data_IF_920566382797
#
_entry.id   IF_920566382797
#
_cell.length_a   1.000
_cell.length_b   1.000
_cell.length_c   1.000
_cell.angle_alpha   90.00
_cell.angle_beta   90.00
_cell.angle_gamma   90.00
#
_symmetry.space_group_name_H-M   'P 1'
#
loop_
_entity.id
_entity.type
_entity.pdbx_description
1 polymer ?
#
# COMPACT_ATOMS: atom_id res chain seq x y z
N UNK A 1 -21.64 12.06 18.79
CA UNK A 1 -20.24 11.54 18.21
C UNK A 1 -19.04 10.98 18.63
N UNK A 2 -18.62 12.24 18.71
CA UNK A 2 -17.35 12.48 19.25
C UNK A 2 -16.67 12.03 20.62
N UNK A 3 -18.10 12.23 21.46
CA UNK A 3 -17.60 12.03 23.12
C UNK A 3 -17.91 10.55 23.62
N UNK A 4 -18.22 9.70 22.31
CA UNK A 4 -18.20 8.34 22.77
C UNK A 4 -16.33 7.44 22.56
N UNK A 5 -16.13 7.12 23.61
CA UNK A 5 -14.48 6.30 23.93
C UNK A 5 -14.28 5.40 22.48
N UNK A 6 -15.78 4.52 22.06
CA UNK A 6 -16.09 3.24 21.09
C UNK A 6 -15.65 3.95 19.77
N UNK A 7 -15.89 5.12 19.78
CA UNK A 7 -16.66 5.98 17.95
C UNK A 7 -15.11 6.40 18.07
N UNK A 8 -14.36 6.86 19.09
CA UNK A 8 -13.02 7.64 19.27
C UNK A 8 -12.03 6.73 19.16
N UNK A 9 -11.73 5.10 19.25
CA UNK A 9 -10.89 4.12 19.25
C UNK A 9 -11.10 3.76 17.73
N UNK A 10 -12.45 3.29 16.80
CA UNK A 10 -12.62 3.33 15.52
C UNK A 10 -12.33 4.26 14.57
N UNK A 11 -12.60 5.80 14.86
CA UNK A 11 -11.97 7.25 13.99
C UNK A 11 -10.44 6.59 14.63
N UNK A 12 -9.45 6.45 15.63
CA UNK A 12 -8.10 6.87 15.64
C UNK A 12 -7.57 5.44 14.42
N UNK A 13 -8.39 4.01 14.40
CA UNK A 13 -8.28 3.19 13.39
C UNK A 13 -8.26 3.67 11.79
N UNK A 14 -9.32 4.04 11.55
CA UNK A 14 -9.50 5.01 10.18
C UNK A 14 -8.78 6.13 9.71
N UNK A 15 -8.46 6.93 10.52
CA UNK A 15 -7.64 7.96 10.27
C UNK A 15 -6.52 7.83 9.59
N UNK A 16 -5.21 6.64 9.53
CA UNK A 16 -4.41 6.58 9.09
C UNK A 16 -4.75 5.79 7.89
N UNK A 17 -5.64 5.29 7.80
CA UNK A 17 -5.98 4.25 6.96
C UNK A 17 -7.01 5.13 5.76
N UNK A 18 -7.81 5.99 5.65
CA UNK A 18 -8.40 7.29 4.61
C UNK A 18 -7.31 7.50 4.27
N UNK A 19 -6.54 8.37 5.24
CA UNK A 19 -5.06 8.86 4.53
C UNK A 19 -4.44 8.10 3.28
N UNK A 20 -4.24 7.32 3.83
CA UNK A 20 -3.60 6.54 2.46
C UNK A 20 -3.53 6.29 1.30
N UNK A 21 -5.22 5.83 1.45
CA UNK A 21 -6.35 5.46 0.24
C UNK A 21 -6.44 6.83 -0.28
N UNK A 22 -7.05 8.38 0.26
CA UNK A 22 -7.02 9.65 0.07
C UNK A 22 -5.41 10.26 -0.90
N UNK A 23 -4.31 9.85 0.10
CA UNK A 23 -3.33 10.21 -1.17
C UNK A 23 -3.08 9.29 -2.62
N UNK A 24 -2.93 8.31 -2.42
CA UNK A 24 -3.45 7.53 -3.70
C UNK A 24 -3.94 8.06 -4.59
N UNK A 25 -5.16 8.13 -4.19
CA UNK A 25 -6.03 8.87 -5.09
C UNK A 25 -6.35 10.20 -5.67
N UNK A 26 -5.25 11.00 -4.89
CA UNK A 26 -5.07 12.10 -5.14
C UNK A 26 -3.76 12.43 -6.25
N UNK A 27 -2.95 10.96 -6.17
CA UNK A 27 -1.92 10.72 -7.12
C UNK A 27 -2.47 10.66 -8.57
N UNK A 28 -3.73 10.02 -8.64
CA UNK A 28 -4.65 9.42 -9.84
C UNK A 28 -5.14 10.48 -10.31
N UNK A 29 -5.55 11.66 -9.75
CA UNK A 29 -6.20 13.08 -9.59
C UNK A 29 -4.70 13.94 -10.69
N UNK A 30 -3.87 13.73 -10.29
CA UNK A 30 -3.21 15.08 -11.16
C UNK A 30 -2.57 14.60 -12.74
N UNK A 31 -2.89 16.13 -13.54
CA UNK A 31 -2.97 15.95 -14.91
C UNK A 31 -1.18 14.94 -15.54
N UNK A 32 -0.24 15.22 -14.77
CA UNK A 32 0.65 14.24 -15.24
C UNK A 32 1.79 13.54 -14.66
N UNK A 33 0.42 12.53 -13.99
CA UNK A 33 1.18 11.08 -13.07
C UNK A 33 1.72 10.30 -13.87
N UNK A 34 2.97 9.95 -13.78
CA UNK A 34 3.63 8.84 -14.64
C UNK A 34 2.70 7.58 -14.31
N UNK A 35 2.05 7.14 -15.05
CA UNK A 35 1.22 5.73 -14.97
C UNK A 35 2.04 4.47 -14.29
N UNK A 36 3.47 4.23 -14.46
CA UNK A 36 3.95 3.29 -13.61
C UNK A 36 4.19 3.30 -12.52
N UNK A 37 4.27 4.85 -11.85
CA UNK A 37 4.57 5.15 -10.48
C UNK A 37 3.09 5.08 -9.67
N UNK A 38 2.11 4.78 -10.60
CA UNK A 38 0.74 5.10 -9.90
C UNK A 38 -0.17 3.78 -9.81
N UNK A 39 0.78 2.98 -10.50
CA UNK A 39 0.65 1.27 -10.48
C UNK A 39 1.56 1.01 -9.37
N UNK A 40 2.10 1.26 -9.07
CA UNK A 40 3.38 0.87 -7.83
C UNK A 40 3.07 1.66 -6.55
N UNK A 41 2.59 3.03 -6.72
CA UNK A 41 1.83 3.37 -5.04
C UNK A 41 0.30 2.50 -4.60
N UNK A 42 -0.57 2.05 -5.77
CA UNK A 42 -1.79 1.54 -5.59
C UNK A 42 -1.15 0.09 -5.07
N UNK A 43 0.21 -1.04 -5.82
CA UNK A 43 0.27 -2.38 -5.49
C UNK A 43 0.84 -1.81 -3.91
N UNK A 44 1.79 -0.90 -3.80
CA UNK A 44 1.54 -0.49 -2.24
C UNK A 44 0.84 -0.54 -1.49
N UNK A 45 0.09 0.65 -1.86
CA UNK A 45 -1.46 0.79 -0.71
C UNK A 45 -2.20 -0.58 -0.40
N UNK A 46 -2.32 -1.81 -1.51
CA UNK A 46 -3.02 -3.01 -1.33
C UNK A 46 -2.44 -3.60 -0.32
N UNK A 47 -0.65 -3.86 -0.22
CA UNK A 47 0.04 -4.22 0.38
C UNK A 47 -0.28 -3.58 1.78
N UNK A 48 -0.10 -2.99 2.10
CA UNK A 48 -0.27 -2.37 2.96
C UNK A 48 -1.35 -2.29 4.19
N UNK A 49 -2.54 -2.24 3.36
CA UNK A 49 -3.81 -2.25 3.84
C UNK A 49 -4.59 -3.69 4.45
N UNK A 50 -3.96 -4.71 3.22
CA UNK A 50 -3.77 -5.61 4.01
C UNK A 50 -2.96 -6.50 4.76
N UNK A 51 -1.82 -5.73 5.22
CA UNK A 51 -0.96 -6.37 5.95
C UNK A 51 -1.36 -5.80 7.35
N UNK A 52 -2.38 -4.74 7.68
CA UNK A 52 -2.84 -4.61 8.80
C UNK A 52 -3.62 -5.74 9.57
N UNK A 53 -4.31 -6.49 9.25
CA UNK A 53 -5.41 -7.34 9.37
C UNK A 53 -4.74 -8.61 8.45
N UNK A 54 -3.92 -9.28 8.05
CA UNK A 54 -3.10 -10.53 7.81
C UNK A 54 -2.30 -11.16 9.17
N UNK A 55 -2.78 -12.44 8.90
CA UNK A 55 -1.49 -13.35 9.33
C UNK A 55 -0.16 -13.13 8.98
N UNK A 56 0.43 -12.49 9.82
CA UNK A 56 2.01 -12.33 9.57
C UNK A 56 2.68 -13.79 8.90
N UNK A 57 3.09 -14.69 9.01
CA UNK A 57 2.84 -15.71 8.77
C UNK A 57 2.49 -16.58 7.50
N UNK A 58 1.33 -15.90 6.85
CA UNK A 58 0.25 -15.91 5.87
C UNK A 58 1.06 -16.20 4.43
N UNK A 59 2.10 -17.14 4.09
CA UNK A 59 2.43 -16.40 2.68
C UNK A 59 1.58 -16.63 1.39
N UNK A 60 0.41 -15.26 1.52
CA UNK A 60 -0.36 -14.96 0.26
C UNK A 60 -0.02 -14.00 0.14
N UNK A 61 -0.66 -13.96 -1.27
CA UNK A 61 -0.14 -12.81 -2.44
C UNK A 61 -1.33 -11.87 -2.17
N UNK A 62 -1.49 -10.70 -1.27
CA UNK A 62 -2.26 -9.58 -1.37
C UNK A 62 -2.83 -8.75 -2.58
N UNK A 63 -1.98 -9.32 -3.09
CA UNK A 63 -2.87 -8.76 -4.73
C UNK A 63 -3.38 -9.73 -5.97
N UNK A 64 -3.39 -10.81 -5.54
CA UNK A 64 -4.35 -11.81 -6.05
C UNK A 64 -5.30 -12.30 -5.61
N UNK A 65 -4.73 -12.72 -4.60
CA UNK A 65 -5.75 -13.27 -3.85
C UNK A 65 -7.16 -12.80 -2.59
N UNK A 66 -7.97 -13.33 -2.54
CA UNK A 66 -9.16 -11.79 -2.05
C UNK A 66 -8.66 -12.26 -0.39
N UNK A 67 -8.70 -11.33 0.75
CA UNK A 67 -7.97 -12.13 2.09
C UNK A 67 -8.97 -12.42 3.04
N UNK A 68 -10.19 -12.72 2.87
CA UNK A 68 -11.02 -13.13 3.77
C UNK A 68 -10.43 -15.04 3.67
N UNK A 69 -10.48 -14.99 5.54
CA UNK A 69 -10.33 -16.61 6.06
C UNK A 69 -8.70 -16.64 6.28
N UNK A 70 -8.15 -15.54 5.98
CA UNK A 70 -6.70 -15.19 6.57
C UNK A 70 -6.45 -14.24 7.38
N UNK A 71 -7.54 -13.64 7.93
CA UNK A 71 -7.43 -12.67 8.79
C UNK A 71 -6.90 -12.84 10.22
N UNK A 72 -5.78 -12.24 10.76
CA UNK A 72 -5.51 -12.09 11.88
C UNK A 72 -7.03 -11.94 13.15
N UNK A 73 -7.01 -13.28 14.05
CA UNK A 73 -8.05 -12.79 14.88
C UNK A 73 -7.66 -11.87 16.05
N UNK A 74 -6.35 -11.49 16.17
CA UNK A 74 -6.57 -10.26 17.05
C UNK A 74 -5.15 -9.60 16.60
N UNK A 75 -5.49 -8.93 15.26
CA UNK A 75 -4.42 -7.73 14.81
C UNK A 75 -4.11 -7.04 15.68
N UNK A 76 -2.88 -6.01 15.60
CA UNK A 76 -2.44 -5.16 16.20
C UNK A 76 -3.06 -3.70 15.06
N UNK A 77 -3.94 -3.12 16.11
CA UNK A 77 -4.89 -1.97 15.39
C UNK A 77 -4.17 -0.67 15.57
N UNK A 78 -2.73 -0.18 15.95
CA UNK A 78 -1.97 0.60 16.16
C UNK A 78 -2.11 1.09 17.28
N UNK A 79 -0.97 1.59 17.58
CA UNK A 79 -0.49 1.89 18.97
C UNK A 79 -1.32 3.58 19.91
N UNK A 80 -1.71 4.09 19.20
CA UNK A 80 -3.28 4.89 19.60
C UNK A 80 -4.55 4.20 19.93
N UNK A 81 -4.91 3.51 19.21
CA UNK A 81 -5.41 2.77 19.49
C UNK A 81 -6.03 1.82 20.24
N UNK A 82 -4.79 0.80 20.86
CA UNK A 82 -4.37 0.13 21.76
C UNK A 82 -4.18 0.41 23.40
N UNK A 83 -3.55 1.85 23.36
CA UNK A 83 -3.35 2.74 24.67
C UNK A 83 -4.79 3.27 24.45
N UNK A 84 -5.61 3.45 23.88
CA UNK A 84 -6.93 3.96 24.75
C UNK A 84 -7.97 2.85 24.81
N UNK A 85 -7.98 1.69 24.01
CA UNK A 85 -8.47 0.65 24.65
C UNK A 85 -7.95 0.01 26.06
N UNK A 86 -6.77 0.16 26.05
CA UNK A 86 -6.22 -0.19 27.42
C UNK A 86 -7.16 0.29 28.56
N UNK A 87 -7.07 1.91 28.27
CA UNK A 87 -7.79 2.53 28.89
C UNK A 87 -9.34 2.47 29.62
N UNK A 88 -10.10 1.57 28.69
CA UNK A 88 -11.05 1.51 28.59
C UNK A 88 -12.16 0.43 29.66
N UNK A 89 -12.95 0.18 29.93
CA UNK A 89 -13.24 -1.31 30.48
C UNK A 89 -13.52 -2.52 29.71
N UNK A 90 -13.04 -3.64 30.09
CA UNK A 90 -12.87 -4.24 29.47
C UNK A 90 -14.43 -5.11 28.96
N UNK A 91 -14.57 -5.35 28.16
CA UNK A 91 -16.03 -5.86 27.55
C UNK A 91 -15.99 -5.84 26.22
N UNK A 92 -17.32 -6.99 25.56
CA UNK A 92 -17.72 -7.03 24.25
C UNK A 92 -18.00 -5.94 23.11
N UNK A 93 -17.81 -4.49 23.72
CA UNK A 93 -18.18 -3.40 23.37
C UNK A 93 -16.66 -3.04 22.09
N UNK A 94 -15.46 -3.33 22.88
CA UNK A 94 -14.04 -3.36 22.48
C UNK A 94 -13.39 -4.43 20.84
N UNK A 95 -14.34 -5.16 21.67
CA UNK A 95 -14.02 -6.51 20.87
C UNK A 95 -14.87 -6.39 19.36
N UNK A 96 -16.24 -5.77 19.61
CA UNK A 96 -17.19 -5.29 18.77
C UNK A 96 -16.38 -4.28 17.66
N UNK A 97 -15.79 -3.32 18.46
CA UNK A 97 -14.90 -2.36 17.55
C UNK A 97 -14.09 -2.76 16.46
N UNK A 98 -13.35 -3.52 17.35
CA UNK A 98 -11.99 -4.81 16.42
C UNK A 98 -12.29 -5.22 15.77
N UNK A 99 -13.54 -5.68 15.62
CA UNK A 99 -14.22 -6.61 14.50
C UNK A 99 -14.87 -5.70 13.29
N UNK A 100 -15.00 -4.59 13.88
CA UNK A 100 -15.86 -3.75 12.65
C UNK A 100 -14.39 -3.11 11.82
N UNK A 101 -13.24 -2.69 12.21
CA UNK A 101 -11.81 -2.49 11.88
C UNK A 101 -11.10 -3.69 10.80
N UNK A 102 -11.29 -4.70 11.42
CA UNK A 102 -11.14 -5.94 10.33
C UNK A 102 -12.02 -5.93 9.66
N UNK A 103 -12.98 -5.80 9.62
CA UNK A 103 -14.46 -5.91 8.57
C UNK A 103 -13.84 -4.56 7.63
N UNK A 104 -13.83 -3.50 8.00
CA UNK A 104 -13.55 -2.41 7.05
C UNK A 104 -12.42 -2.85 6.23
N UNK A 105 -11.15 -3.11 6.57
CA UNK A 105 -10.30 -3.31 6.43
C UNK A 105 -10.16 -5.07 5.37
N UNK A 106 -10.78 -5.21 5.52
CA UNK A 106 -11.15 -6.44 4.31
C UNK A 106 -11.94 -5.83 3.26
N UNK A 107 -13.63 -5.68 3.60
CA UNK A 107 -13.55 -4.50 2.16
C UNK A 107 -13.13 -3.43 1.77
N UNK A 108 -12.48 -2.83 2.22
CA UNK A 108 -11.30 -1.66 1.38
C UNK A 108 -10.80 -2.41 0.73
N UNK A 109 -9.56 -3.43 1.36
CA UNK A 109 -8.45 -4.45 0.38
C UNK A 109 -9.43 -4.73 -1.00
N UNK A 110 -10.68 -5.42 -0.90
CA UNK A 110 -11.11 -6.15 -1.92
C UNK A 110 -11.70 -5.04 -2.66
N UNK A 111 -12.01 -3.53 -2.52
CA UNK A 111 -12.30 -3.16 -3.40
C UNK A 111 -11.17 -1.99 -4.31
N UNK A 112 -10.34 -2.09 -3.39
CA UNK A 112 -8.39 -1.44 -3.69
C UNK A 112 -8.32 -2.97 -4.67
N UNK A 113 -8.30 -3.87 -4.29
CA UNK A 113 -7.67 -5.06 -5.61
C UNK A 113 -8.51 -5.10 -6.68
N UNK A 114 -9.56 -4.79 -6.74
CA UNK A 114 -10.50 -4.65 -8.37
C UNK A 114 -9.77 -3.75 -9.25
N UNK A 115 -9.26 -2.55 -8.11
CA UNK A 115 -8.60 -1.59 -9.28
C UNK A 115 -7.39 -1.57 -9.85
N UNK A 116 -7.11 -2.96 -9.51
CA UNK A 116 -5.74 -3.78 -10.42
C UNK A 116 -6.28 -4.22 -11.52
N UNK A 117 -5.55 -3.78 -12.57
CA UNK A 117 -5.62 -4.47 -14.63
C UNK A 117 -5.43 -5.70 -13.66
N UNK A 118 -6.21 -6.80 -14.30
CA UNK A 118 -5.73 -8.14 -14.47
C UNK A 118 -3.93 -8.60 -15.25
N UNK A 119 -3.45 -7.89 -16.57
CA UNK A 119 -2.27 -7.48 -16.36
C UNK A 119 -1.42 -6.91 -15.54
N UNK A 120 -1.49 -6.28 -14.44
CA UNK A 120 -0.47 -5.22 -13.68
C UNK A 120 0.91 -6.31 -13.41
N UNK A 121 0.94 -7.16 -13.45
CA UNK A 121 2.54 -8.01 -13.02
C UNK A 121 3.04 -7.48 -14.38
N UNK A 122 2.14 -7.85 -15.80
CA UNK A 122 3.00 -7.64 -16.81
C UNK A 122 3.53 -6.36 -17.05
N UNK A 123 2.54 -4.73 -16.88
CA UNK A 123 2.85 -3.81 -16.76
C UNK A 123 4.19 -2.92 -16.05
N UNK A 124 3.86 -3.95 -14.24
CA UNK A 124 4.97 -3.63 -13.47
C UNK A 124 6.42 -3.89 -14.64
N UNK A 125 6.36 -5.02 -14.67
CA UNK A 125 7.58 -5.42 -15.71
C UNK A 125 8.33 -4.72 -16.52
N UNK A 126 7.12 -4.22 -17.60
CA UNK A 126 7.61 -3.06 -18.60
C UNK A 126 7.95 -1.83 -18.05
N UNK A 127 7.41 -1.23 -16.71
CA UNK A 127 7.81 -0.15 -16.03
C UNK A 127 9.18 -0.58 -15.71
N UNK A 128 9.66 -1.52 -15.08
CA UNK A 128 11.15 -1.65 -14.52
C UNK A 128 12.22 -1.79 -15.75
N UNK A 129 11.86 -2.16 -16.98
CA UNK A 129 12.56 -2.17 -18.30
C UNK A 129 12.46 -1.06 -19.09
N UNK A 130 11.77 -0.40 -18.38
CA UNK A 130 12.19 1.29 -19.22
C UNK A 130 12.56 1.50 -18.06
N UNK A 131 13.13 1.83 -16.75
CA UNK A 131 13.69 2.33 -16.03
C UNK A 131 15.37 1.75 -17.01
N UNK A 132 15.45 -0.11 -16.28
CA UNK A 132 17.00 0.07 -16.68
C UNK A 132 17.08 0.37 -18.16
N UNK A 133 16.35 0.56 -19.27
CA UNK A 133 16.66 0.70 -20.48
C UNK A 133 17.52 2.00 -20.62
N UNK A 134 16.97 2.98 -19.71
CA UNK A 134 17.80 4.27 -19.49
C UNK A 134 18.97 4.34 -19.03
N UNK A 135 19.10 3.27 -17.85
CA UNK A 135 20.35 3.17 -17.08
C UNK A 135 21.44 2.44 -18.06
N UNK A 136 20.90 1.58 -18.64
CA UNK A 136 21.74 1.00 -19.85
C UNK A 136 22.33 1.80 -21.17
N UNK A 137 21.62 3.03 -21.57
CA UNK A 137 21.58 3.81 -22.74
C UNK A 137 22.77 4.79 -21.45
N UNK A 138 22.36 4.95 -20.73
CA UNK A 138 23.38 6.15 -20.15
C UNK A 138 24.90 5.30 -19.20
N UNK A 139 25.01 3.98 -19.34
CA UNK A 139 26.18 3.14 -19.34
C UNK A 139 26.75 3.21 -20.65
N UNK A 140 26.17 3.31 -21.74
CA UNK A 140 26.97 3.05 -23.03
C UNK A 140 27.30 4.48 -23.76
N UNK A 141 27.11 5.57 -23.27
CA UNK A 141 27.52 7.01 -23.38
C UNK A 141 29.02 7.33 -22.80
N UNK A 142 29.10 6.72 -21.69
CA UNK A 142 30.39 6.71 -21.04
C UNK A 142 30.91 6.09 -21.42
N UNK A 143 31.42 5.06 -22.94
CA UNK A 143 32.41 4.33 -23.27
C UNK A 143 33.01 5.22 -24.89
N UNK A 144 32.41 6.30 -24.83
CA UNK A 144 32.85 6.50 -26.33
C UNK A 144 33.35 8.17 -26.16
N UNK A 145 34.06 8.70 -25.16
CA UNK A 145 34.31 9.97 -24.57
C UNK A 145 35.87 9.51 -24.99
N UNK A 146 36.87 9.22 -25.75
CA UNK A 146 38.74 9.01 -25.32
C UNK A 146 39.21 8.69 -26.12
N UNK A 147 39.28 9.14 -27.86
CA UNK A 147 40.59 9.08 -28.38
C UNK A 147 40.42 10.13 -29.53
N UNK A 148 40.23 11.51 -29.42
CA UNK A 148 40.35 11.76 -30.72
C UNK A 148 41.74 12.74 -30.57
N UNK A 149 42.60 13.32 -31.38
CA UNK A 149 43.99 14.63 -31.45
C UNK A 149 44.90 14.13 -30.46
N UNK A 150 45.90 14.28 -30.63
CA UNK A 150 46.79 14.82 -32.13
C UNK A 150 48.36 13.81 -32.28
N UNK A 151 49.02 14.16 -33.42
CA UNK A 151 49.29 14.68 -34.66
C UNK A 151 50.21 14.43 -35.56
N UNK A 152 49.69 14.92 -36.56
CA UNK A 152 50.36 14.50 -37.84
C UNK A 152 51.65 15.86 -37.77
N UNK A 153 53.08 14.84 -37.98
CA UNK A 153 53.67 15.46 -38.45
C UNK A 153 55.49 14.92 -38.08
#
# INVERSE_FOLDING_TARGET
MYSDPLNKLYLLYLRPMLREVQRTNKAYERNDADPAKLLEDLTLLIKTVCSKVLIPMAKRDPLRQPIYGHLDPKPYLGYKFEKLASTLPAGPEIDFVCQRCVTFTAKLSNELQQRLPSNFKILQGMARLSGSMLASAQGAYHGLDGTFWCSTK
#
